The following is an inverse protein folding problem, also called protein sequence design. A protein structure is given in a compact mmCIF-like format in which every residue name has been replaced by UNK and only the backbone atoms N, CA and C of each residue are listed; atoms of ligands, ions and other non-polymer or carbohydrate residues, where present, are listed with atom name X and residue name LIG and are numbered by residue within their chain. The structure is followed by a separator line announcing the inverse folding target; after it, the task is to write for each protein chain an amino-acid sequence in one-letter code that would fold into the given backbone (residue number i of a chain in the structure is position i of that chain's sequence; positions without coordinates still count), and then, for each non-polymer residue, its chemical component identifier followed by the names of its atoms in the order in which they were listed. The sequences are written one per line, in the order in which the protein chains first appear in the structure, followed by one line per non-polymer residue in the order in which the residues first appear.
data_IF_659538338662
#
_entry.id   IF_659538338662
#
_cell.length_a   1.000
_cell.length_b   1.000
_cell.length_c   1.000
_cell.angle_alpha   90.00
_cell.angle_beta   90.00
_cell.angle_gamma   90.00
#
_symmetry.space_group_name_H-M   'P 1'
#
loop_
_entity.id
_entity.type
_entity.pdbx_description
1 polymer ?
#
# COMPACT_ATOMS: atom_id res chain seq x y z
N UNK A 1 20.25 6.57 13.59
CA UNK A 1 20.29 5.92 12.50
C UNK A 1 19.96 4.42 11.60
N UNK A 2 18.75 4.79 10.90
CA UNK A 2 18.31 3.50 10.24
C UNK A 2 19.02 3.55 9.37
N UNK A 3 20.08 2.10 8.99
CA UNK A 3 20.58 2.30 7.36
C UNK A 3 19.59 1.79 6.24
N UNK A 4 19.98 1.55 5.61
CA UNK A 4 18.41 1.37 4.33
C UNK A 4 19.46 -0.34 4.15
N UNK A 5 18.62 -1.10 4.00
CA UNK A 5 18.63 -2.50 4.17
C UNK A 5 18.86 -2.60 2.51
N UNK A 6 20.10 -2.72 1.65
CA UNK A 6 20.31 -2.80 0.68
C UNK A 6 19.74 -4.45 -0.24
N UNK A 7 18.61 -4.93 -0.99
CA UNK A 7 18.77 -6.27 -1.11
C UNK A 7 19.47 -5.92 -2.22
N UNK A 8 20.09 -7.38 -2.86
CA UNK A 8 20.16 -6.99 -3.57
C UNK A 8 20.21 -8.65 -4.90
N UNK A 9 19.43 -8.62 -6.13
CA UNK A 9 18.70 -9.72 -6.31
C UNK A 9 19.38 -9.83 -7.85
N UNK A 10 20.67 -11.30 -6.99
CA UNK A 10 21.48 -11.46 -7.80
C UNK A 10 20.95 -13.23 -8.79
N UNK A 11 20.16 -13.62 -7.92
CA UNK A 11 19.71 -14.62 -7.90
C UNK A 11 18.48 -15.45 -7.68
N UNK A 12 17.56 -16.28 -7.99
CA UNK A 12 16.34 -16.64 -8.41
C UNK A 12 15.54 -16.68 -6.56
N UNK A 13 16.50 -16.88 -5.68
CA UNK A 13 16.49 -16.70 -4.33
C UNK A 13 16.22 -15.49 -3.43
N UNK A 14 17.10 -14.60 -4.26
CA UNK A 14 17.02 -13.32 -3.82
C UNK A 14 15.50 -12.87 -3.54
N UNK A 15 14.88 -13.62 -4.96
CA UNK A 15 13.32 -12.83 -4.80
C UNK A 15 12.23 -13.11 -3.27
N UNK A 16 12.85 -14.14 -2.77
CA UNK A 16 11.68 -14.47 -1.67
C UNK A 16 12.47 -13.31 -0.42
N UNK A 17 13.54 -13.34 0.05
CA UNK A 17 13.64 -12.24 1.22
C UNK A 17 13.04 -10.74 0.21
N UNK A 18 12.76 -10.41 -0.86
CA UNK A 18 12.72 -9.13 -1.20
C UNK A 18 11.14 -9.63 -1.24
N UNK A 19 10.45 -9.98 -1.50
CA UNK A 19 8.85 -10.36 -1.77
C UNK A 19 8.75 -9.76 -0.02
N UNK A 20 8.96 -10.73 0.75
CA UNK A 20 8.93 -10.69 2.61
C UNK A 20 9.01 -9.42 2.57
N UNK A 21 10.06 -8.92 2.01
CA UNK A 21 10.11 -7.45 3.01
C UNK A 21 9.36 -6.21 2.62
N UNK A 22 8.84 -6.60 0.92
CA UNK A 22 7.62 -5.85 0.04
C UNK A 22 6.22 -5.89 1.03
N UNK A 23 6.08 -6.97 1.30
CA UNK A 23 4.58 -7.77 2.05
C UNK A 23 4.76 -7.33 3.61
N UNK A 24 5.94 -7.23 4.58
CA UNK A 24 5.88 -6.53 5.47
C UNK A 24 5.84 -5.19 5.88
N UNK A 25 6.56 -4.16 4.58
CA UNK A 25 6.68 -2.71 4.33
C UNK A 25 5.29 -2.45 3.73
N UNK A 26 4.35 -3.08 2.82
CA UNK A 26 3.33 -2.88 2.56
C UNK A 26 1.95 -3.01 3.55
N UNK A 27 2.27 -4.29 4.19
CA UNK A 27 0.81 -4.31 5.71
C UNK A 27 1.05 -3.22 6.42
N UNK A 28 2.58 -3.05 7.10
CA UNK A 28 2.83 -1.96 7.94
C UNK A 28 2.20 -0.63 7.47
N UNK A 29 2.09 -0.15 6.08
CA UNK A 29 1.44 1.20 5.68
C UNK A 29 0.13 0.79 5.10
N UNK A 30 -0.18 0.24 5.16
CA UNK A 30 -2.05 -0.69 5.05
C UNK A 30 -2.01 -0.44 3.62
N UNK A 31 -1.46 -0.63 2.85
CA UNK A 31 -1.43 -0.61 1.40
C UNK A 31 -1.27 -1.92 1.22
N UNK A 32 -1.49 -2.87 1.46
CA UNK A 32 -1.01 -4.30 0.93
C UNK A 32 -1.92 -4.59 0.08
N UNK A 33 -3.44 -4.36 -0.02
CA UNK A 33 -4.64 -4.74 -0.67
C UNK A 33 -4.45 -3.93 -1.85
N UNK A 34 -3.73 -3.07 -1.78
CA UNK A 34 -3.90 -2.48 -3.52
C UNK A 34 -2.58 -3.11 -4.23
N UNK A 35 -1.80 -3.74 -3.79
CA UNK A 35 0.02 -4.62 -4.37
C UNK A 35 0.11 -5.83 -4.35
N UNK A 36 -0.68 -6.52 -3.29
CA UNK A 36 -0.31 -8.32 -3.41
C UNK A 36 -0.71 -8.76 -4.93
N UNK A 37 0.59 -9.28 -5.20
CA UNK A 37 0.03 -9.82 -6.68
C UNK A 37 -0.45 -11.04 -6.30
N UNK A 38 -0.83 -11.53 -5.61
CA UNK A 38 -1.69 -12.88 -5.21
C UNK A 38 -3.11 -12.50 -5.75
N UNK A 39 -3.47 -11.35 -5.75
CA UNK A 39 -4.86 -10.81 -6.02
C UNK A 39 -5.10 -10.00 -7.39
N UNK A 40 -6.02 -10.72 -7.81
CA UNK A 40 -6.82 -10.11 -9.27
C UNK A 40 -6.52 -8.69 -8.97
N UNK A 41 -6.43 -8.43 -10.66
CA UNK A 41 -6.40 -6.91 -10.89
C UNK A 41 -7.80 -6.26 -10.62
N UNK A 42 -8.60 -7.20 -10.90
CA UNK A 42 -9.97 -6.86 -11.00
C UNK A 42 -11.03 -6.30 -9.59
N UNK A 43 -10.19 -7.31 -8.98
CA UNK A 43 -10.95 -7.47 -7.04
C UNK A 43 -9.92 -6.41 -6.34
N UNK A 44 -8.46 -5.70 -6.94
CA UNK A 44 -8.01 -4.71 -6.36
C UNK A 44 -8.65 -3.20 -6.38
N UNK A 45 -8.52 -2.80 -5.13
CA UNK A 45 -9.22 -1.51 -4.94
C UNK A 45 -9.05 -0.69 -5.39
N UNK A 46 -10.37 0.11 -7.02
CA UNK A 46 -9.72 1.55 -7.27
C UNK A 46 -9.93 2.55 -6.60
N UNK A 47 -9.00 3.38 -6.79
CA UNK A 47 -8.82 4.38 -6.15
C UNK A 47 -9.96 5.74 -7.03
N UNK A 48 -11.04 5.67 -6.42
CA UNK A 48 -11.98 7.04 -6.67
C UNK A 48 -11.63 7.94 -5.99
N UNK A 49 -12.20 8.93 -7.03
CA UNK A 49 -12.20 10.31 -5.92
C UNK A 49 -13.13 10.61 -5.26
N UNK A 50 -12.90 11.14 -4.11
CA UNK A 50 -13.67 11.38 -2.87
C UNK A 50 -14.64 12.19 -3.65
N UNK A 51 -16.01 11.70 -3.23
CA UNK A 51 -17.18 12.95 -3.95
C UNK A 51 -16.90 14.18 -2.47
N UNK A 52 -16.60 15.75 -3.13
CA UNK A 52 -16.77 17.06 -2.88
C UNK A 52 -17.50 17.02 -1.86
N UNK A 53 -17.11 17.75 -0.71
CA UNK A 53 -18.55 17.75 -0.06
C UNK A 53 -19.52 18.87 -0.34
N UNK A 54 -20.52 18.89 -0.35
CA UNK A 54 -21.68 20.08 -0.15
C UNK A 54 -21.43 20.63 1.32
N UNK A 55 -22.43 21.92 0.96
CA UNK A 55 -22.50 22.61 2.36
C UNK A 55 -23.43 22.17 3.40
N UNK A 56 -24.02 20.81 3.51
CA UNK A 56 -24.82 19.76 3.69
C UNK A 56 -24.50 18.99 4.59
N UNK A 57 -22.74 18.47 3.93
CA UNK A 57 -22.21 17.59 4.27
C UNK A 57 -21.03 18.03 4.94
N UNK A 58 -20.85 19.42 5.30
CA UNK A 58 -19.54 19.95 6.33
C UNK A 58 -20.12 19.91 7.60
N UNK A 59 -18.99 19.39 8.60
CA UNK A 59 -19.91 19.52 9.96
C UNK A 59 -19.97 20.62 10.53
N UNK A 60 -21.10 20.90 11.26
CA UNK A 60 -21.41 22.69 11.63
C UNK A 60 -20.49 22.88 12.36
N UNK A 61 -19.97 21.92 13.57
CA UNK A 61 -19.04 22.21 14.61
C UNK A 61 -17.96 21.83 14.41
N UNK A 62 -17.07 22.08 13.44
CA UNK A 62 -15.62 22.46 13.33
C UNK A 62 -14.92 23.64 13.56
N UNK A 63 -14.69 23.54 15.01
CA UNK A 63 -13.61 24.20 15.61
C UNK A 63 -12.84 23.93 15.23
#
# INVERSE_FOLDING_TARGET
MTSPTQVILTSSSDWLEWFQLIETAAVNAEVWDYVNPNVAIDIIPTCTEPEEPTFLTVKPDAT
#
